data_IF_588266904992
#
_entry.id   IF_588266904992
#
_cell.length_a   1.000
_cell.length_b   1.000
_cell.length_c   1.000
_cell.angle_alpha   90.00
_cell.angle_beta   90.00
_cell.angle_gamma   90.00
#
_symmetry.space_group_name_H-M   'P 1'
#
loop_
_entity.id
_entity.type
_entity.pdbx_description
1 polymer ?
#
# COMPACT_ATOMS: atom_id res chain seq x y z
N UNK A 1 -27.56 -4.39 -55.99
CA UNK A 1 -26.51 -4.38 -54.84
C UNK A 1 -26.71 -3.32 -53.80
N UNK A 2 -26.13 -2.28 -54.23
CA UNK A 2 -26.04 -0.58 -53.15
C UNK A 2 -26.50 -1.05 -52.27
N UNK A 3 -28.08 -1.06 -52.14
CA UNK A 3 -28.75 -1.32 -51.01
C UNK A 3 -28.40 -2.00 -49.69
N UNK A 4 -28.14 -3.23 -50.07
CA UNK A 4 -27.93 -4.55 -49.39
C UNK A 4 -26.43 -4.50 -48.53
N UNK A 5 -25.85 -3.88 -48.63
CA UNK A 5 -24.55 -3.30 -48.44
C UNK A 5 -24.97 -2.89 -47.26
N UNK A 6 -26.30 -1.15 -47.54
CA UNK A 6 -26.52 -0.63 -46.78
C UNK A 6 -27.23 -1.11 -45.56
N UNK A 7 -28.04 -2.23 -45.59
CA UNK A 7 -28.90 -2.44 -45.40
C UNK A 7 -27.92 -4.11 -44.09
N UNK A 8 -27.42 -4.40 -44.48
CA UNK A 8 -26.26 -5.32 -44.10
C UNK A 8 -25.59 -4.50 -42.83
N UNK A 9 -25.08 -3.23 -43.13
CA UNK A 9 -23.94 -2.39 -41.84
C UNK A 9 -25.05 -1.79 -41.14
N UNK A 10 -26.57 -1.76 -41.47
CA UNK A 10 -27.36 -1.16 -40.34
C UNK A 10 -28.16 -2.61 -39.12
N UNK A 11 -27.82 -3.78 -40.06
CA UNK A 11 -28.15 -4.72 -39.47
C UNK A 11 -27.03 -5.16 -37.97
N UNK A 12 -25.99 -4.80 -38.68
CA UNK A 12 -24.26 -5.53 -38.18
C UNK A 12 -24.66 -4.28 -36.79
N UNK A 13 -24.93 -2.98 -37.06
CA UNK A 13 -24.70 -2.02 -36.04
C UNK A 13 -26.12 -2.36 -35.03
N UNK A 14 -27.43 -3.06 -35.50
CA UNK A 14 -28.09 -3.27 -34.28
C UNK A 14 -28.04 -4.71 -33.55
N UNK A 15 -27.32 -5.54 -33.93
CA UNK A 15 -26.63 -6.45 -33.44
C UNK A 15 -25.68 -6.34 -32.42
N UNK A 16 -25.09 -5.24 -33.21
CA UNK A 16 -23.65 -4.88 -31.73
C UNK A 16 -24.17 -4.04 -30.73
N UNK A 17 -25.32 -2.90 -30.97
CA UNK A 17 -26.11 -2.27 -30.00
C UNK A 17 -26.39 -3.36 -28.92
N UNK A 18 -27.63 -4.34 -29.31
CA UNK A 18 -28.10 -5.75 -28.87
C UNK A 18 -27.10 -6.39 -28.34
N UNK A 19 -25.94 -6.70 -28.57
CA UNK A 19 -25.19 -7.63 -27.69
C UNK A 19 -24.57 -6.96 -26.51
N UNK A 20 -23.75 -5.43 -26.41
CA UNK A 20 -23.43 -4.59 -25.56
C UNK A 20 -24.54 -4.08 -24.56
N UNK A 21 -26.06 -3.73 -25.06
CA UNK A 21 -26.86 -3.56 -23.73
C UNK A 21 -27.44 -5.17 -23.43
N UNK A 22 -27.27 -5.94 -23.85
CA UNK A 22 -27.87 -7.72 -23.57
C UNK A 22 -26.15 -7.87 -22.20
N UNK A 23 -24.99 -7.58 -22.63
CA UNK A 23 -23.76 -7.86 -21.80
C UNK A 23 -22.75 -6.77 -21.94
N UNK A 24 -23.25 -5.37 -20.64
CA UNK A 24 -22.36 -4.65 -20.48
C UNK A 24 -21.04 -4.74 -20.16
N UNK A 25 -21.06 -6.11 -19.94
CA UNK A 25 -19.50 -6.57 -19.17
C UNK A 25 -18.53 -6.49 -20.20
N UNK A 26 -19.17 -7.18 -21.65
CA UNK A 26 -18.22 -7.23 -22.98
C UNK A 26 -17.24 -5.87 -23.01
N UNK A 27 -17.93 -4.74 -22.80
CA UNK A 27 -17.57 -3.21 -23.12
C UNK A 27 -15.84 -3.41 -22.02
N UNK A 28 -16.55 -3.93 -21.06
CA UNK A 28 -15.17 -3.87 -19.41
C UNK A 28 -13.84 -4.65 -20.00
N UNK A 29 -14.24 -5.99 -20.83
CA UNK A 29 -13.64 -7.10 -21.32
C UNK A 29 -12.87 -6.56 -22.34
N UNK A 30 -13.23 -5.67 -23.02
CA UNK A 30 -12.90 -5.58 -25.05
C UNK A 30 -11.92 -3.89 -24.42
N UNK A 31 -12.25 -3.64 -23.12
CA UNK A 31 -11.13 -2.61 -22.84
C UNK A 31 -10.16 -2.81 -22.00
N UNK A 32 -10.09 -3.74 -21.26
CA UNK A 32 -9.33 -4.62 -20.40
C UNK A 32 -8.28 -5.05 -21.81
N UNK A 33 -8.51 -5.84 -22.73
CA UNK A 33 -7.85 -6.44 -23.93
C UNK A 33 -7.01 -5.43 -24.70
N UNK A 34 -7.68 -4.16 -24.73
CA UNK A 34 -7.59 -3.19 -25.85
C UNK A 34 -5.98 -2.41 -24.77
N UNK A 35 -6.07 -2.33 -23.79
CA UNK A 35 -5.40 -1.96 -22.28
C UNK A 35 -3.57 -2.77 -22.38
N UNK A 36 -4.26 -4.04 -22.53
CA UNK A 36 -2.91 -4.96 -22.43
C UNK A 36 -2.23 -5.16 -23.93
N UNK A 37 -2.96 -4.73 -25.02
CA UNK A 37 -2.65 -5.12 -26.71
C UNK A 37 -1.34 -3.82 -26.43
N UNK A 38 -1.63 -2.76 -26.28
CA UNK A 38 -1.08 -1.14 -26.30
C UNK A 38 0.31 -1.67 -25.60
N UNK A 39 0.19 -2.47 -24.26
CA UNK A 39 1.63 -2.79 -23.91
C UNK A 39 1.75 -3.77 -24.59
N UNK A 40 1.39 -4.70 -25.49
CA UNK A 40 2.19 -5.71 -25.99
C UNK A 40 2.94 -4.81 -27.21
N UNK A 41 2.08 -3.47 -27.98
CA UNK A 41 2.80 -2.92 -29.01
C UNK A 41 3.64 -2.06 -28.87
N UNK A 42 3.83 -1.34 -27.06
CA UNK A 42 4.87 -0.66 -26.83
C UNK A 42 6.12 -1.64 -26.54
N UNK A 43 5.62 -2.89 -26.51
CA UNK A 43 7.34 -4.35 -26.63
C UNK A 43 7.84 -4.70 -27.52
N UNK A 44 6.56 -4.54 -28.62
CA UNK A 44 6.84 -4.74 -30.13
C UNK A 44 7.74 -3.59 -30.52
N UNK A 45 7.21 -2.60 -30.56
CA UNK A 45 8.31 -1.19 -30.62
C UNK A 45 9.83 -1.19 -30.09
N UNK A 46 10.08 -1.34 -28.46
CA UNK A 46 11.16 -1.57 -28.14
C UNK A 46 12.15 -2.29 -28.63
N UNK A 47 11.41 -4.06 -28.57
CA UNK A 47 12.10 -4.85 -29.07
C UNK A 47 12.24 -4.87 -30.92
N UNK A 48 11.70 -4.18 -31.57
CA UNK A 48 11.86 -3.50 -33.03
C UNK A 48 13.17 -2.48 -33.09
N UNK A 49 12.71 -1.65 -32.23
CA UNK A 49 13.86 -0.86 -32.58
C UNK A 49 15.80 -1.39 -32.02
N UNK A 50 15.90 -2.28 -31.24
CA UNK A 50 16.54 -2.91 -30.64
C UNK A 50 17.46 -3.82 -31.42
N UNK A 51 16.19 -4.48 -32.26
CA UNK A 51 16.39 -5.43 -33.09
C UNK A 51 17.35 -4.52 -34.53
N UNK A 52 16.72 -3.37 -34.81
CA UNK A 52 17.22 -2.83 -35.83
C UNK A 52 18.52 -2.33 -35.78
N UNK A 53 18.46 -1.76 -34.50
CA UNK A 53 19.85 -0.94 -34.09
C UNK A 53 21.56 -1.87 -33.99
N UNK A 54 21.06 -3.66 -33.32
CA UNK A 54 21.77 -4.78 -33.63
C UNK A 54 22.03 -5.18 -34.87
N UNK A 55 20.99 -5.13 -35.72
CA UNK A 55 21.46 -5.65 -37.17
C UNK A 55 22.95 -4.98 -38.27
N UNK A 56 23.14 -4.08 -37.64
CA UNK A 56 23.99 -2.80 -37.96
C UNK A 56 25.64 -3.46 -37.29
N UNK A 57 26.00 -4.28 -36.47
CA UNK A 57 27.11 -4.70 -36.01
C UNK A 57 27.16 -6.39 -36.23
N UNK A 58 27.83 -6.49 -36.89
CA UNK A 58 28.84 -7.72 -37.09
C UNK A 58 28.41 -9.28 -36.90
N UNK A 59 28.73 -10.25 -38.21
CA UNK A 59 29.02 -10.98 -38.46
C UNK A 59 29.65 -12.14 -37.51
N UNK A 60 29.16 -13.19 -36.85
CA UNK A 60 30.10 -14.79 -37.58
C UNK A 60 29.42 -15.73 -37.31
N UNK A 61 29.53 -16.89 -37.99
CA UNK A 61 29.61 -18.26 -37.45
C UNK A 61 29.43 -18.76 -36.19
N UNK A 62 29.80 -20.30 -35.72
CA UNK A 62 29.04 -21.30 -35.85
C UNK A 62 28.69 -22.36 -34.57
N UNK A 63 27.89 -23.01 -34.57
CA UNK A 63 27.05 -24.18 -35.85
C UNK A 63 26.57 -25.81 -34.88
N UNK A 64 25.36 -26.40 -34.87
CA UNK A 64 25.28 -27.94 -34.56
C UNK A 64 24.52 -28.12 -33.59
N UNK A 65 23.20 -28.61 -33.25
CA UNK A 65 23.16 -30.09 -32.76
C UNK A 65 23.45 -30.86 -31.64
N UNK A 66 22.46 -31.06 -31.09
CA UNK A 66 21.48 -32.10 -31.45
C UNK A 66 20.54 -33.20 -29.90
N UNK A 67 19.28 -33.28 -30.25
CA UNK A 67 18.07 -34.08 -29.17
C UNK A 67 17.87 -35.38 -29.46
N UNK A 68 16.46 -36.42 -28.83
CA UNK A 68 16.81 -36.50 -27.16
C UNK A 68 17.02 -37.82 -26.65
N UNK A 69 15.81 -37.71 -25.73
CA UNK A 69 15.17 -39.00 -25.45
C UNK A 69 15.22 -39.37 -23.43
N UNK A 70 14.05 -40.20 -23.79
CA UNK A 70 13.61 -40.61 -21.60
C UNK A 70 13.80 -41.88 -22.31
N UNK A 71 13.11 -43.46 -21.88
CA UNK A 71 12.12 -43.20 -20.15
C UNK A 71 12.02 -44.83 -19.37
N UNK A 72 11.92 -44.19 -17.91
CA UNK A 72 11.09 -45.31 -17.43
C UNK A 72 11.70 -46.26 -17.10
N UNK A 73 11.47 -46.78 -15.13
CA UNK A 73 10.55 -47.35 -14.34
C UNK A 73 10.59 -48.92 -14.27
N UNK A 74 10.76 -49.91 -13.38
CA UNK A 74 9.84 -49.75 -12.36
C UNK A 74 10.25 -51.25 -11.24
N UNK A 75 9.35 -50.61 -9.89
CA UNK A 75 8.44 -51.70 -8.99
C UNK A 75 9.12 -52.04 -7.68
N UNK A 76 8.20 -51.61 -6.65
CA UNK A 76 8.28 -52.19 -5.21
C UNK A 76 8.67 -53.23 -4.96
N UNK A 77 8.51 -53.27 -3.54
CA UNK A 77 8.16 -53.63 -2.25
C UNK A 77 6.82 -53.39 -1.28
N UNK A 78 6.40 -54.23 -0.63
CA UNK A 78 5.64 -53.70 0.47
C UNK A 78 5.80 -54.52 1.71
N UNK A 79 5.63 -54.39 2.95
CA UNK A 79 5.54 -55.51 3.81
C UNK A 79 4.38 -54.46 4.93
N UNK A 80 3.18 -55.46 5.59
CA UNK A 80 2.63 -54.29 6.95
C UNK A 80 3.34 -54.28 8.09
N UNK A 81 2.94 -53.19 8.80
CA UNK A 81 3.43 -52.86 10.11
C UNK A 81 2.30 -52.47 11.04
N UNK A 82 1.92 -52.71 12.38
CA UNK A 82 1.04 -53.01 13.09
C UNK A 82 0.46 -51.99 13.70
N UNK A 83 -0.68 -51.46 15.01
CA UNK A 83 -1.40 -50.82 14.87
C UNK A 83 -1.02 -49.93 16.18
N UNK A 84 0.37 -50.65 17.38
CA UNK A 84 1.08 -49.77 18.02
C UNK A 84 2.31 -48.77 17.36
N UNK A 85 2.93 -48.97 16.17
CA UNK A 85 3.91 -48.52 15.53
C UNK A 85 3.41 -47.08 15.08
N UNK A 86 1.88 -46.99 14.83
CA UNK A 86 0.94 -45.92 13.64
C UNK A 86 1.58 -44.48 14.84
N UNK A 87 0.20 -44.91 15.94
CA UNK A 87 0.42 -43.67 17.07
C UNK A 87 1.48 -43.24 17.43
N UNK A 88 2.93 -43.74 17.73
CA UNK A 88 4.23 -43.32 18.19
C UNK A 88 4.73 -42.81 16.31
N UNK A 89 4.40 -43.24 16.06
CA UNK A 89 5.11 -42.63 14.57
C UNK A 89 4.38 -41.39 14.11
N UNK A 90 3.32 -41.34 14.35
CA UNK A 90 2.51 -39.86 14.42
C UNK A 90 2.89 -39.11 15.76
N UNK A 91 3.15 -39.11 16.28
CA UNK A 91 3.74 -38.12 17.61
C UNK A 91 5.27 -37.93 17.01
N UNK A 92 5.73 -38.95 16.90
CA UNK A 92 7.52 -38.24 16.38
C UNK A 92 7.33 -37.50 15.49
N UNK A 93 6.12 -37.51 14.15
CA UNK A 93 5.73 -36.87 13.00
C UNK A 93 5.32 -35.56 13.24
N UNK A 94 4.97 -35.50 14.34
CA UNK A 94 3.89 -34.05 15.12
C UNK A 94 5.28 -33.32 15.66
N UNK A 95 6.25 -34.15 16.24
CA UNK A 95 7.36 -33.68 17.30
C UNK A 95 8.17 -32.73 16.32
N UNK A 96 8.75 -33.88 14.92
CA UNK A 96 9.30 -32.90 14.21
C UNK A 96 9.33 -32.03 13.05
N UNK A 97 7.82 -32.23 13.46
CA UNK A 97 7.03 -30.89 12.15
C UNK A 97 6.55 -29.64 13.33
N UNK A 98 6.48 -29.95 14.44
CA UNK A 98 6.96 -29.04 15.48
C UNK A 98 7.93 -27.81 15.52
N UNK A 99 9.25 -28.71 15.64
CA UNK A 99 10.48 -28.62 15.03
C UNK A 99 10.88 -27.66 14.20
N UNK A 100 10.50 -28.29 13.11
CA UNK A 100 10.20 -27.40 11.73
C UNK A 100 9.68 -25.85 12.21
N UNK A 101 8.98 -25.89 12.61
CA UNK A 101 7.70 -24.92 12.41
C UNK A 101 8.51 -24.08 13.42
N UNK A 102 8.89 -24.16 14.56
CA UNK A 102 9.58 -23.63 15.63
C UNK A 102 11.14 -22.66 14.79
N UNK A 103 11.68 -24.13 14.02
CA UNK A 103 12.78 -23.33 13.49
C UNK A 103 12.80 -22.57 12.16
N UNK A 104 11.50 -22.72 11.76
CA UNK A 104 10.95 -21.85 10.51
C UNK A 104 10.65 -20.46 11.09
N UNK A 105 10.03 -20.36 12.30
CA UNK A 105 9.58 -18.90 12.95
C UNK A 105 10.45 -18.40 13.23
N UNK A 106 11.75 -19.25 14.17
CA UNK A 106 12.63 -18.45 14.42
C UNK A 106 13.70 -17.79 12.99
N UNK A 107 13.79 -18.71 11.87
CA UNK A 107 14.31 -18.17 10.98
C UNK A 107 13.14 -17.18 9.86
N UNK A 108 12.38 -17.06 10.25
CA UNK A 108 11.29 -16.27 9.70
C UNK A 108 11.75 -14.47 10.74
N UNK A 109 11.99 -14.70 11.88
CA UNK A 109 11.98 -13.83 12.93
C UNK A 109 13.48 -12.69 12.18
N UNK A 110 14.35 -13.57 12.15
CA UNK A 110 15.80 -13.37 11.65
C UNK A 110 15.57 -12.71 10.19
N UNK A 111 14.61 -12.89 9.71
CA UNK A 111 14.11 -11.35 8.47
C UNK A 111 13.55 -10.57 8.76
N UNK A 112 14.65 -9.26 8.70
CA UNK A 112 14.37 -7.79 9.22
C UNK A 112 13.82 -7.32 8.93
N UNK A 113 12.44 -7.54 8.47
CA UNK A 113 11.23 -6.70 7.68
C UNK A 113 10.35 -5.91 9.03
N UNK A 114 10.33 -4.41 8.58
CA UNK A 114 9.30 -3.76 9.51
C UNK A 114 7.93 -4.17 9.91
N UNK A 115 7.33 -4.83 10.23
CA UNK A 115 5.98 -5.02 10.74
C UNK A 115 5.38 -3.66 10.68
N UNK A 116 4.11 -3.72 9.39
CA UNK A 116 3.49 -2.97 9.25
C UNK A 116 2.16 -3.28 10.04
N UNK A 117 1.36 -1.80 10.53
CA UNK A 117 0.48 -1.90 11.59
C UNK A 117 -0.12 -2.94 12.66
N UNK A 118 1.58 -2.50 13.38
CA UNK A 118 1.98 -2.82 14.94
C UNK A 118 0.70 -2.22 15.63
N UNK A 119 0.49 -0.87 15.25
CA UNK A 119 -0.19 0.05 16.58
C UNK A 119 -1.83 0.59 16.00
N UNK A 120 -2.30 1.10 16.85
CA UNK A 120 -3.49 1.59 16.48
C UNK A 120 -3.73 1.99 15.62
N UNK A 121 -3.09 3.22 15.29
CA UNK A 121 -2.33 3.78 13.89
C UNK A 121 -0.97 4.12 13.07
N UNK A 122 -1.23 4.07 12.21
CA UNK A 122 0.24 3.87 11.05
C UNK A 122 0.58 4.89 10.11
N UNK A 123 1.20 5.43 9.81
CA UNK A 123 1.15 6.04 9.04
C UNK A 123 2.38 5.85 7.84
N UNK A 124 2.34 5.59 6.58
CA UNK A 124 2.95 5.25 5.54
C UNK A 124 3.36 6.31 4.47
N UNK A 125 4.60 7.19 4.82
CA UNK A 125 4.78 8.06 3.94
C UNK A 125 5.20 7.15 2.43
N UNK A 126 4.39 8.25 1.25
CA UNK A 126 4.82 7.86 -0.21
C UNK A 126 5.22 8.54 -1.22
N UNK A 127 5.69 9.69 -0.42
CA UNK A 127 5.92 10.70 -1.49
C UNK A 127 6.99 11.58 -0.34
N UNK A 128 7.69 12.47 -0.99
CA UNK A 128 8.15 13.77 -0.72
C UNK A 128 8.69 14.22 -1.47
N UNK A 129 8.44 15.60 -1.69
CA UNK A 129 9.11 16.43 -3.28
C UNK A 129 9.77 17.24 -2.85
N UNK A 130 10.55 17.68 -1.54
CA UNK A 130 10.86 18.57 -0.96
C UNK A 130 10.54 19.61 -0.51
N UNK A 131 9.38 19.97 -0.64
CA UNK A 131 8.16 20.79 0.29
C UNK A 131 7.50 20.02 1.03
N UNK A 132 7.37 19.21 0.61
CA UNK A 132 5.73 18.69 1.22
C UNK A 132 6.15 17.05 1.17
N UNK A 133 5.37 16.30 2.52
CA UNK A 133 5.44 15.52 2.26
C UNK A 133 4.40 14.54 2.17
N UNK A 134 3.83 13.29 1.40
CA UNK A 134 2.30 12.96 1.85
C UNK A 134 2.48 11.46 2.41
N UNK A 135 1.16 11.06 2.81
CA UNK A 135 0.88 9.83 3.66
C UNK A 135 0.09 9.68 3.25
N UNK A 136 -0.09 7.71 4.07
CA UNK A 136 -1.51 7.74 4.42
C UNK A 136 -1.82 7.13 5.44
N UNK A 137 -2.82 7.91 6.10
CA UNK A 137 -3.10 7.02 7.69
C UNK A 137 -4.09 5.65 7.78
N UNK A 138 -3.94 4.86 8.77
CA UNK A 138 -4.26 3.62 8.72
C UNK A 138 -4.76 3.60 10.60
N UNK A 139 -5.89 3.11 10.68
CA UNK A 139 -6.66 3.12 11.95
C UNK A 139 -6.89 1.42 11.81
N UNK A 140 -6.48 0.66 12.76
CA UNK A 140 -6.13 -0.97 12.98
C UNK A 140 -5.93 -1.47 11.57
N UNK A 141 -5.33 -1.53 10.50
CA UNK A 141 -4.98 -2.03 9.70
C UNK A 141 -5.74 -1.53 8.10
N UNK A 142 -6.99 -0.70 8.44
CA UNK A 142 -8.05 -0.24 7.21
C UNK A 142 -7.09 1.04 7.14
N UNK A 143 -7.14 1.86 6.11
CA UNK A 143 -6.93 2.94 4.94
C UNK A 143 -8.42 3.83 5.78
N UNK A 144 -7.81 4.95 6.45
CA UNK A 144 -8.40 5.74 7.00
C UNK A 144 -8.45 7.11 6.78
N UNK A 145 -7.72 7.68 6.27
CA UNK A 145 -7.35 9.30 5.26
C UNK A 145 -5.71 9.18 4.59
N UNK A 146 -5.56 10.05 4.25
CA UNK A 146 -4.47 10.81 3.27
C UNK A 146 -3.89 12.04 4.78
N UNK A 147 -3.02 11.72 4.70
CA UNK A 147 -1.54 13.09 5.29
C UNK A 147 -0.76 13.96 4.78
N UNK A 148 -0.19 15.17 5.48
CA UNK A 148 0.35 15.95 4.55
C UNK A 148 1.07 16.24 6.02
N UNK A 149 2.64 16.40 5.60
CA UNK A 149 3.60 16.75 6.44
C UNK A 149 4.78 17.70 5.65
N UNK A 150 5.66 18.58 6.47
CA UNK A 150 6.84 18.99 5.85
C UNK A 150 7.89 17.87 5.36
N UNK A 151 8.68 18.69 4.39
CA UNK A 151 9.25 17.68 3.84
C UNK A 151 10.15 17.31 4.76
N UNK A 152 11.80 16.27 4.77
CA UNK A 152 12.24 15.96 5.59
C UNK A 152 13.65 16.79 5.15
N UNK A 153 14.21 16.81 6.74
CA UNK A 153 15.48 17.89 6.91
C UNK A 153 16.32 17.19 8.07
N UNK A 154 17.72 16.32 7.69
CA UNK A 154 18.66 16.01 8.82
C UNK A 154 18.87 16.90 9.49
N UNK A 155 18.69 18.18 9.91
CA UNK A 155 18.86 18.86 11.09
C UNK A 155 17.54 20.38 10.80
N UNK A 156 16.69 19.86 11.84
CA UNK A 156 15.56 20.63 12.27
C UNK A 156 15.37 21.71 12.42
N UNK A 157 14.70 22.69 11.31
CA UNK A 157 13.73 23.35 10.45
C UNK A 157 12.90 23.79 11.49
N UNK A 158 12.55 25.28 12.63
CA UNK A 158 11.28 25.46 12.99
C UNK A 158 10.14 25.42 11.85
N UNK A 159 9.21 24.25 12.02
CA UNK A 159 7.77 25.37 11.32
C UNK A 159 7.97 24.37 9.85
N UNK A 160 9.67 23.49 9.72
CA UNK A 160 9.59 23.13 7.82
C UNK A 160 10.23 21.75 8.48
N UNK A 161 9.65 21.13 8.90
CA UNK A 161 10.40 19.65 9.11
C UNK A 161 9.94 19.06 10.17
N UNK A 162 8.93 17.56 9.08
CA UNK A 162 8.30 16.40 9.33
C UNK A 162 8.66 15.65 10.47
N UNK A 163 8.26 15.07 11.77
CA UNK A 163 8.66 13.92 12.73
C UNK A 163 9.52 12.74 11.93
N UNK A 164 10.40 12.44 12.85
CA UNK A 164 11.00 11.38 12.52
C UNK A 164 10.02 10.22 12.59
N UNK A 165 10.67 9.22 11.85
CA UNK A 165 9.93 7.94 11.75
C UNK A 165 10.38 7.14 13.07
N UNK A 166 9.17 6.14 13.59
CA UNK A 166 9.66 5.55 15.01
C UNK A 166 7.61 5.30 15.03
N UNK A 167 7.45 4.47 16.72
CA UNK A 167 6.37 4.59 16.92
C UNK A 167 6.16 5.90 18.70
N UNK A 168 5.09 5.95 18.43
CA UNK A 168 4.95 7.28 19.63
C UNK A 168 3.56 6.96 20.27
N UNK A 169 3.50 7.27 21.54
CA UNK A 169 2.32 7.12 21.97
C UNK A 169 0.83 8.46 21.63
N UNK A 170 0.00 8.46 21.26
CA UNK A 170 -1.23 9.73 21.39
C UNK A 170 -1.52 9.85 22.78
N UNK A 171 -1.86 10.89 23.04
CA UNK A 171 -2.97 11.38 24.69
C UNK A 171 -3.28 12.62 23.95
N UNK A 172 -4.41 13.24 25.11
CA UNK A 172 -4.92 14.31 25.02
C UNK A 172 -4.15 15.48 25.70
N UNK A 173 -3.90 16.80 24.97
CA UNK A 173 -2.90 17.81 25.25
C UNK A 173 -3.99 18.84 26.05
N UNK A 174 -3.75 18.26 27.76
CA UNK A 174 -4.38 19.10 28.34
C UNK A 174 -4.16 20.39 28.96
N UNK A 175 -3.52 21.21 27.71
CA UNK A 175 -3.13 22.28 28.20
C UNK A 175 -4.17 23.20 27.43
N UNK A 176 -4.52 24.72 27.21
CA UNK A 176 -6.03 24.92 26.59
C UNK A 176 -4.70 25.90 25.86
N UNK A 177 -4.24 25.51 24.84
CA UNK A 177 -3.12 26.82 23.74
C UNK A 177 -4.46 27.63 23.26
N UNK A 178 -3.67 28.30 22.07
CA UNK A 178 -4.93 29.14 21.13
C UNK A 178 -5.57 28.62 20.44
N UNK A 179 -4.83 27.44 19.89
CA UNK A 179 -5.17 26.38 18.64
C UNK A 179 -6.59 25.66 19.67
N UNK A 180 -6.41 25.40 20.82
CA UNK A 180 -7.46 24.66 21.23
C UNK A 180 -8.69 25.49 21.41
N UNK A 181 -8.13 27.14 22.00
CA UNK A 181 -9.31 28.23 22.08
C UNK A 181 -10.23 28.05 20.35
N UNK A 182 -9.45 28.14 19.88
CA UNK A 182 -10.08 28.29 18.30
C UNK A 182 -10.91 27.02 17.99
N UNK A 183 -10.37 25.80 18.24
CA UNK A 183 -11.01 24.54 17.99
C UNK A 183 -11.69 24.01 18.32
N UNK A 184 -12.38 25.19 19.77
CA UNK A 184 -13.13 24.87 20.66
C UNK A 184 -14.72 25.83 20.25
N UNK A 185 -14.14 26.88 19.64
CA UNK A 185 -15.25 27.80 19.00
C UNK A 185 -15.72 27.42 17.56
N UNK A 186 -14.67 26.27 16.77
CA UNK A 186 -15.15 26.43 15.40
C UNK A 186 -15.92 24.67 15.58
N UNK A 187 -15.69 24.04 16.39
CA UNK A 187 -16.09 22.82 16.60
C UNK A 187 -17.02 22.45 17.74
N UNK A 188 -17.26 23.22 18.65
CA UNK A 188 -17.89 23.12 19.84
C UNK A 188 -18.05 21.42 20.41
N UNK A 189 -19.05 21.09 20.99
CA UNK A 189 -19.27 20.23 22.17
C UNK A 189 -18.54 18.89 21.70
N UNK A 190 -18.07 18.67 20.17
CA UNK A 190 -17.09 17.10 20.23
C UNK A 190 -15.92 17.66 20.42
N UNK A 191 -15.32 18.62 20.58
CA UNK A 191 -13.59 19.13 20.85
C UNK A 191 -13.48 19.23 21.89
N UNK A 192 -12.47 18.90 22.78
CA UNK A 192 -12.38 19.18 23.68
C UNK A 192 -10.80 19.84 23.97
N UNK A 193 -9.48 19.19 23.90
CA UNK A 193 -7.94 19.17 23.56
C UNK A 193 -7.66 18.71 22.45
N UNK A 194 -6.67 19.35 22.20
CA UNK A 194 -5.72 18.42 20.66
C UNK A 194 -4.92 17.12 21.56
N UNK A 195 -5.04 16.30 20.61
CA UNK A 195 -4.48 15.07 20.50
C UNK A 195 -2.90 14.86 19.49
N UNK A 196 -2.18 14.87 20.73
CA UNK A 196 -0.68 15.25 20.78
C UNK A 196 0.05 14.18 20.23
N UNK A 197 1.19 13.78 19.52
CA UNK A 197 1.77 12.75 19.20
C UNK A 197 3.11 13.02 20.52
N UNK A 198 3.53 12.03 21.03
CA UNK A 198 4.06 12.15 22.56
C UNK A 198 5.79 11.83 22.39
N UNK A 199 6.53 11.95 23.04
CA UNK A 199 7.96 11.43 23.27
C UNK A 199 8.73 11.26 21.93
N UNK A 200 8.52 12.38 21.38
CA UNK A 200 9.05 12.65 19.73
C UNK A 200 10.87 13.33 19.89
N UNK A 201 11.69 12.96 19.53
CA UNK A 201 13.04 13.61 19.82
C UNK A 201 13.38 14.41 19.49
N UNK A 202 13.50 16.40 20.17
CA UNK A 202 13.32 17.47 19.57
C UNK A 202 12.06 18.35 19.07
N UNK A 203 11.12 17.23 19.29
CA UNK A 203 9.74 18.00 19.06
C UNK A 203 8.96 18.07 20.06
N UNK A 204 8.15 18.89 20.38
CA UNK A 204 6.93 19.32 21.42
C UNK A 204 5.29 19.32 20.32
N UNK A 205 4.39 19.68 21.56
CA UNK A 205 2.99 19.74 20.78
C UNK A 205 2.73 19.93 18.97
N UNK A 206 3.40 18.68 19.01
CA UNK A 206 3.11 17.91 17.90
C UNK A 206 1.47 17.27 17.56
N UNK A 207 0.61 17.97 16.76
CA UNK A 207 -1.05 17.36 16.40
C UNK A 207 -1.10 16.57 15.13
N UNK A 208 -2.14 15.87 15.44
CA UNK A 208 -3.11 15.63 13.87
C UNK A 208 -4.17 16.92 13.85
N UNK A 209 -3.80 17.21 12.53
CA UNK A 209 -4.83 18.44 12.70
C UNK A 209 -5.36 18.75 11.14
N UNK A 210 -6.39 19.77 11.05
CA UNK A 210 -7.13 20.06 9.69
C UNK A 210 -5.69 21.21 9.16
N UNK A 211 -5.64 21.05 7.86
CA UNK A 211 -4.73 22.52 6.98
C UNK A 211 -5.25 22.34 5.41
N UNK A 212 -3.81 22.75 4.50
CA UNK A 212 -4.48 22.21 3.38
C UNK A 212 -3.22 21.91 2.48
N UNK A 213 -1.96 22.42 2.35
CA UNK A 213 -0.55 22.67 2.45
C UNK A 213 -0.05 22.90 3.53
N UNK A 214 1.38 22.56 3.18
CA UNK A 214 2.51 22.34 4.06
C UNK A 214 2.30 23.60 4.66
N UNK A 215 2.28 24.64 4.21
CA UNK A 215 2.48 26.13 5.20
C UNK A 215 1.53 26.10 5.99
N UNK A 216 0.68 25.49 6.39
CA UNK A 216 -0.31 24.56 7.32
C UNK A 216 -0.16 23.84 8.03
N UNK A 217 1.24 22.70 7.92
CA UNK A 217 1.29 22.71 9.53
C UNK A 217 2.04 22.89 10.38
N UNK A 218 3.12 23.49 10.54
CA UNK A 218 4.34 24.56 11.30
C UNK A 218 4.87 22.71 11.84
N UNK A 219 4.99 21.89 11.12
CA UNK A 219 5.83 20.94 11.79
C UNK A 219 5.25 19.53 11.83
N UNK A 220 3.75 19.69 12.03
CA UNK A 220 2.61 19.00 12.66
C UNK A 220 1.87 18.22 11.54
N UNK A 221 1.06 17.34 12.00
CA UNK A 221 0.23 16.31 10.42
C UNK A 221 -0.71 16.79 10.08
N UNK A 222 -1.27 17.04 8.67
CA UNK A 222 -2.18 17.70 8.45
C UNK A 222 -3.15 16.35 7.81
N UNK A 223 -4.54 16.40 8.17
CA UNK A 223 -5.50 15.20 8.01
C UNK A 223 -6.51 15.38 6.87
N UNK A 224 -7.31 14.44 5.43
CA UNK A 224 -8.07 14.61 4.97
C UNK A 224 -8.47 13.18 4.01
N UNK A 225 -9.71 13.28 3.01
CA UNK A 225 -9.95 12.70 2.63
C UNK A 225 -9.77 12.78 1.13
N UNK A 226 -8.66 13.68 0.54
CA UNK A 226 -8.61 13.48 -0.58
C UNK A 226 -6.83 14.47 -0.70
N UNK A 227 -6.68 14.08 -1.95
CA UNK A 227 -5.36 14.77 -2.28
C UNK A 227 -5.54 15.32 -3.72
N UNK A 228 -5.43 16.72 -3.88
CA UNK A 228 -5.17 17.31 -5.46
C UNK A 228 -3.72 16.87 -5.91
N UNK A 229 -3.50 16.45 -7.41
CA UNK A 229 -2.49 16.44 -8.11
C UNK A 229 -2.20 16.96 -8.85
N UNK A 230 -2.09 18.83 -7.98
CA UNK A 230 -1.89 19.51 -8.69
C UNK A 230 -0.67 20.61 -9.15
N UNK A 231 -0.25 21.19 -9.47
CA UNK A 231 1.41 22.03 -9.52
C UNK A 231 1.78 22.12 -7.97
N UNK A 232 1.09 22.63 -7.02
CA UNK A 232 1.59 22.36 -5.66
C UNK A 232 0.57 21.21 -4.96
N UNK A 233 1.26 20.04 -3.88
CA UNK A 233 0.38 19.23 -3.04
C UNK A 233 -0.65 19.82 -2.63
N UNK A 234 -1.80 19.53 -2.90
CA UNK A 234 -2.36 19.81 -1.39
C UNK A 234 -3.92 18.99 -0.89
N UNK A 235 -4.43 18.94 0.52
CA UNK A 235 -5.30 17.91 1.11
C UNK A 235 -6.18 18.47 0.87
N UNK A 236 -7.67 17.77 0.64
CA UNK A 236 -9.11 17.66 0.52
C UNK A 236 -10.10 17.36 1.31
N UNK A 237 -10.88 18.58 1.82
CA UNK A 237 -11.82 17.96 2.57
C UNK A 237 -11.41 17.60 4.22
N UNK A 238 -10.08 18.66 4.61
CA UNK A 238 -9.61 18.37 5.92
C UNK A 238 -10.57 17.82 7.21
N UNK A 239 -11.18 19.00 7.10
CA UNK A 239 -12.22 19.27 8.51
C UNK A 239 -13.11 17.70 8.52
N UNK A 240 -13.48 16.74 7.56
CA UNK A 240 -14.66 15.77 7.56
C UNK A 240 -13.54 14.77 7.90
N UNK A 241 -12.53 14.51 7.30
CA UNK A 241 -11.50 13.80 8.36
C UNK A 241 -11.30 13.50 9.32
N UNK A 242 -10.65 15.07 9.95
CA UNK A 242 -10.59 15.61 11.46
C UNK A 242 -11.37 15.14 12.18
N UNK A 243 -12.90 15.61 12.13
CA UNK A 243 -13.87 14.91 13.11
C UNK A 243 -13.81 13.78 13.22
N UNK A 244 -13.72 12.86 12.00
CA UNK A 244 -14.04 11.34 12.06
C UNK A 244 -12.81 10.84 12.68
N UNK A 245 -11.55 11.65 12.37
CA UNK A 245 -10.23 11.07 13.53
C UNK A 245 -10.18 11.13 14.76
N UNK A 246 -11.17 12.35 15.35
CA UNK A 246 -10.82 12.63 16.47
C UNK A 246 -12.14 12.19 17.34
N UNK A 247 -12.97 12.33 16.86
CA UNK A 247 -14.19 11.24 16.98
C UNK A 247 -13.94 10.12 17.79
N UNK A 248 -13.04 9.44 16.88
CA UNK A 248 -12.77 7.64 17.03
C UNK A 248 -11.58 8.27 18.37
N UNK A 249 -10.43 8.25 17.69
CA UNK A 249 -9.44 8.42 18.93
C UNK A 249 -9.68 9.06 20.41
N UNK A 250 -9.92 9.51 20.00
CA UNK A 250 -10.56 10.64 21.87
C UNK A 250 -11.57 9.66 22.19
N UNK A 251 -12.58 8.45 21.65
CA UNK A 251 -13.27 7.48 22.59
C UNK A 251 -12.57 6.70 22.99
N UNK A 252 -11.56 6.06 21.85
CA UNK A 252 -10.98 4.97 22.52
C UNK A 252 -9.82 5.38 23.70
N UNK A 253 -9.48 6.98 23.80
CA UNK A 253 -8.59 7.34 24.95
C UNK A 253 -9.17 7.29 25.90
N UNK A 254 -10.64 8.04 25.98
CA UNK A 254 -11.88 8.37 26.70
C UNK A 254 -12.13 6.97 27.49
N UNK A 255 -11.84 5.56 26.85
CA UNK A 255 -12.29 4.17 27.67
C UNK A 255 -10.81 3.49 27.98
N UNK A 256 -9.71 4.40 28.37
CA UNK A 256 -8.35 3.91 28.66
C UNK A 256 -7.64 3.10 27.75
N UNK A 257 -8.19 2.96 26.67
CA UNK A 257 -7.15 1.76 25.42
C UNK A 257 -6.04 2.71 25.43
N UNK A 258 -4.85 2.23 25.47
CA UNK A 258 -3.75 3.04 24.76
C UNK A 258 -3.79 3.47 23.28
N UNK A 259 -3.43 4.55 23.00
CA UNK A 259 -3.22 4.96 20.77
C UNK A 259 -1.89 4.49 21.23
N UNK A 260 -1.28 3.93 20.21
CA UNK A 260 0.38 4.14 19.41
C UNK A 260 -0.39 4.57 18.23
N UNK A 261 0.78 5.51 17.80
CA UNK A 261 1.09 5.88 15.74
C UNK A 261 2.07 4.88 15.42
N UNK A 262 2.51 4.37 14.66
CA UNK A 262 3.89 3.74 13.84
C UNK A 262 3.54 4.84 12.79
N UNK A 263 5.19 5.42 12.74
CA UNK A 263 5.23 6.22 11.68
C UNK A 263 6.55 5.66 10.64
N UNK A 264 6.48 5.17 9.35
CA UNK A 264 6.74 4.90 8.51
C UNK A 264 7.50 5.53 7.31
N UNK A 265 8.77 5.95 6.80
CA UNK A 265 9.49 6.46 5.44
C UNK A 265 9.16 5.41 4.46
N UNK A 266 9.42 6.79 3.29
CA UNK A 266 8.66 6.33 1.93
C UNK A 266 9.71 4.72 1.13
N UNK A 267 10.46 4.36 2.36
CA UNK A 267 11.40 3.05 2.26
C UNK A 267 10.46 1.92 2.93
N UNK A 268 9.47 2.15 3.15
CA UNK A 268 8.43 0.69 3.86
C UNK A 268 8.03 -0.11 3.34
N UNK A 269 8.29 -0.18 1.71
CA UNK A 269 7.42 -0.55 0.67
C UNK A 269 8.49 -1.70 0.22
N UNK A 270 9.66 -1.66 0.10
CA UNK A 270 11.08 -1.70 0.33
C UNK A 270 11.47 -3.01 1.80
N UNK A 271 11.05 -2.29 2.86
CA UNK A 271 11.23 -2.99 4.14
C UNK A 271 10.17 -3.50 4.87
N UNK A 272 8.85 -3.32 3.80
CA UNK A 272 8.06 -4.70 3.91
C UNK A 272 8.81 -5.74 2.84
N UNK A 273 8.44 -6.78 4.05
CA UNK A 273 8.66 -7.97 2.86
C UNK A 273 7.23 -8.48 1.80
N UNK A 274 6.80 -8.04 1.49
CA UNK A 274 6.30 -8.37 0.59
C UNK A 274 6.39 -9.60 -0.67
N UNK A 275 6.22 -10.95 -0.08
CA UNK A 275 6.35 -11.86 -1.05
C UNK A 275 6.19 -11.72 -2.77
N UNK A 276 6.70 -11.80 -3.41
CA UNK A 276 6.23 -11.51 -4.71
C UNK A 276 5.53 -12.70 -4.40
N UNK A 277 4.47 -12.66 -5.54
CA UNK A 277 2.94 -13.25 -5.87
C UNK A 277 3.09 -14.20 -7.02
#
# INVERSE_FOLDING_TARGET
MKNIAALLVIAFLAVMVLVFVTNPDLLSKIWLYLIGFIGYVVVLIEKGYKSLSSAFTFSKEKTKEAIPSDPIKPVAVLNPISPVVEKNSEISQLEQKIKDLEFRLENSKSDTGTALGSCTLTILRYLDDGETTLGLIFLRNKFFAYTLEDTYNEVKVAKKTRIPAGVFPIDFYRIETDLTKKYRRIYGDWFDYHLEIKDIPNFQNVYIHVGNTHENTDGCILIADGVSAGTSKSLQYSRNAYERFYKTISALLKSNEPVTIQILNEDWFERSKLSPI
#
